data_IF_090154944715
#
_entry.id   IF_090154944715
#
_cell.length_a   1.000
_cell.length_b   1.000
_cell.length_c   1.000
_cell.angle_alpha   90.00
_cell.angle_beta   90.00
_cell.angle_gamma   90.00
#
_symmetry.space_group_name_H-M   'P 1'
#
loop_
_entity.id
_entity.type
_entity.pdbx_description
1 polymer ?
#
# COMPACT_ATOMS: atom_id res chain seq x y z
N UNK A 1 -34.85 -20.11 35.63
CA UNK A 1 -35.18 -20.21 36.61
C UNK A 1 -34.18 -21.74 37.21
N UNK A 2 -33.98 -21.85 37.98
CA UNK A 2 -32.75 -22.56 38.86
C UNK A 2 -31.71 -21.79 39.22
N UNK A 3 -31.34 -21.47 40.08
CA UNK A 3 -30.73 -21.56 41.82
C UNK A 3 -29.86 -22.37 41.58
N UNK A 4 -28.90 -21.59 42.27
CA UNK A 4 -28.08 -21.37 43.32
C UNK A 4 -27.76 -22.06 44.12
N UNK A 5 -25.74 -22.21 44.86
CA UNK A 5 -25.98 -22.46 45.91
C UNK A 5 -24.32 -21.86 45.93
N UNK A 6 -24.18 -20.99 47.11
CA UNK A 6 -23.00 -20.28 47.12
C UNK A 6 -21.76 -21.62 48.42
N UNK A 7 -21.25 -21.37 48.79
CA UNK A 7 -20.52 -22.18 50.38
C UNK A 7 -19.29 -21.33 50.24
N UNK A 8 -19.55 -20.43 51.52
CA UNK A 8 -18.25 -19.57 52.24
C UNK A 8 -18.48 -20.67 53.61
N UNK A 9 -16.83 -20.51 53.72
CA UNK A 9 -16.97 -20.62 55.42
C UNK A 9 -14.80 -20.72 55.15
N UNK A 10 -14.67 -19.88 56.03
CA UNK A 10 -13.89 -19.55 57.32
C UNK A 10 -12.98 -20.83 58.03
N UNK A 11 -11.69 -20.46 58.64
CA UNK A 11 -10.82 -19.48 58.96
C UNK A 11 -9.30 -19.55 59.95
N UNK A 12 -8.32 -18.99 59.73
CA UNK A 12 -7.67 -19.18 60.99
C UNK A 12 -6.29 -18.09 60.28
N UNK A 13 -6.25 -17.35 61.67
CA UNK A 13 -4.89 -16.37 61.58
C UNK A 13 -3.96 -17.31 61.98
N UNK A 14 -2.68 -16.56 62.21
CA UNK A 14 -1.66 -16.99 62.76
C UNK A 14 -0.45 -15.75 62.70
N UNK A 15 -0.13 -14.64 63.72
CA UNK A 15 0.71 -14.43 63.70
C UNK A 15 2.03 -14.40 64.41
N UNK A 16 3.11 -14.28 63.60
CA UNK A 16 4.75 -14.13 64.53
C UNK A 16 5.58 -13.21 64.17
N UNK A 17 6.15 -12.42 64.82
CA UNK A 17 7.16 -11.75 64.84
C UNK A 17 8.40 -12.02 64.70
N UNK A 18 9.41 -11.08 64.23
CA UNK A 18 10.53 -10.91 64.61
C UNK A 18 11.87 -11.33 63.47
N UNK A 19 12.64 -11.21 62.44
CA UNK A 19 13.76 -9.78 62.90
C UNK A 19 14.14 -9.01 62.04
N UNK A 20 14.44 -8.09 62.27
CA UNK A 20 15.00 -7.00 61.65
C UNK A 20 16.65 -7.36 61.39
N UNK A 21 16.75 -7.16 60.08
CA UNK A 21 18.42 -7.04 60.25
C UNK A 21 18.82 -6.18 59.47
N UNK A 22 19.59 -5.26 59.59
CA UNK A 22 19.87 -4.02 59.35
C UNK A 22 21.31 -4.01 58.17
N UNK A 23 21.46 -3.62 57.07
CA UNK A 23 22.59 -2.79 56.45
C UNK A 23 22.41 -2.12 55.59
N UNK A 24 23.44 -1.46 55.83
CA UNK A 24 23.70 0.06 55.03
C UNK A 24 24.63 0.65 55.88
N UNK A 25 25.63 1.37 54.56
CA UNK A 25 25.77 1.26 52.76
C UNK A 25 27.77 1.71 52.98
N UNK A 26 28.09 0.39 51.37
CA UNK A 26 29.54 1.15 51.55
C UNK A 26 29.90 1.32 49.93
N UNK A 27 30.66 1.75 49.45
CA UNK A 27 30.19 3.03 48.33
C UNK A 27 31.14 1.81 47.09
N UNK A 28 30.95 2.97 45.97
CA UNK A 28 32.07 2.35 44.60
C UNK A 28 32.65 1.55 43.59
N UNK A 29 31.76 2.13 42.66
CA UNK A 29 32.19 1.32 41.98
C UNK A 29 31.16 1.09 40.05
N UNK A 30 31.04 2.41 39.83
CA UNK A 30 30.12 2.47 38.42
C UNK A 30 31.46 1.88 37.06
N UNK A 31 30.89 0.39 36.84
CA UNK A 31 31.64 0.07 36.05
C UNK A 31 30.55 1.30 34.01
N UNK A 32 31.56 2.14 33.96
CA UNK A 32 31.12 3.17 32.61
C UNK A 32 31.02 2.08 31.64
N UNK A 33 30.19 1.44 30.92
CA UNK A 33 30.41 0.97 29.69
C UNK A 33 29.58 2.09 28.63
N UNK A 34 30.55 2.69 27.77
CA UNK A 34 30.56 3.93 27.01
C UNK A 34 29.22 3.45 25.74
N UNK A 35 28.57 4.26 26.49
CA UNK A 35 27.08 4.25 25.56
C UNK A 35 27.54 4.22 24.25
N UNK A 36 27.02 3.42 23.31
CA UNK A 36 27.18 3.11 21.70
C UNK A 36 26.73 4.44 21.56
N UNK A 37 27.09 5.68 21.19
CA UNK A 37 26.71 7.08 20.22
C UNK A 37 26.64 6.57 19.31
N UNK A 38 24.94 5.71 19.02
CA UNK A 38 24.41 5.37 17.78
C UNK A 38 23.83 7.11 17.26
N UNK A 39 24.55 7.64 16.16
CA UNK A 39 24.48 8.68 15.63
C UNK A 39 23.38 8.39 14.63
N UNK A 40 23.07 8.97 14.64
CA UNK A 40 22.61 9.92 13.40
C UNK A 40 21.00 10.73 14.04
N UNK A 41 20.62 11.89 14.23
CA UNK A 41 19.83 12.83 14.18
C UNK A 41 18.82 12.71 12.67
N UNK A 42 18.17 11.57 12.50
CA UNK A 42 17.77 11.59 11.27
C UNK A 42 16.28 11.82 11.48
N UNK A 43 16.30 13.23 11.63
CA UNK A 43 15.01 14.45 11.46
C UNK A 43 13.27 13.96 11.51
N UNK A 44 13.13 14.06 12.97
CA UNK A 44 12.14 13.60 13.23
C UNK A 44 10.79 14.72 12.85
N UNK A 45 11.43 16.33 12.36
CA UNK A 45 10.74 17.30 12.35
C UNK A 45 10.25 17.57 10.71
N UNK A 46 9.49 16.91 10.31
CA UNK A 46 8.51 17.04 8.99
C UNK A 46 7.81 16.16 8.79
N UNK A 47 6.71 16.22 9.35
CA UNK A 47 4.85 15.09 8.98
C UNK A 47 4.46 16.74 9.74
N UNK A 48 3.88 16.95 8.45
CA UNK A 48 3.27 18.49 8.85
C UNK A 48 1.60 17.76 9.57
N UNK A 49 1.59 18.43 10.71
CA UNK A 49 0.70 17.37 11.82
C UNK A 49 -1.04 17.45 10.98
N UNK A 50 -1.03 17.77 9.67
CA UNK A 50 -2.18 17.28 9.18
C UNK A 50 -1.68 16.82 7.23
N UNK A 51 -1.68 15.94 6.30
CA UNK A 51 -1.33 15.53 6.02
C UNK A 51 -2.00 15.63 4.85
N UNK A 52 -1.44 15.86 3.33
CA UNK A 52 -2.42 17.06 2.19
C UNK A 52 -2.25 15.72 1.21
N UNK A 53 -2.91 16.07 0.11
CA UNK A 53 -2.62 15.19 -1.30
C UNK A 53 -1.50 15.19 -1.64
N UNK A 54 -0.80 16.38 -1.78
CA UNK A 54 0.81 16.30 -2.28
C UNK A 54 1.54 15.63 -1.42
N UNK A 55 1.51 15.38 -0.15
CA UNK A 55 2.44 14.26 0.50
C UNK A 55 2.25 13.30 0.45
N UNK A 56 0.94 12.04 -0.57
CA UNK A 56 0.44 10.91 -0.42
C UNK A 56 1.24 10.07 -0.81
N UNK A 57 2.44 10.72 -1.80
CA UNK A 57 3.60 9.98 -2.41
C UNK A 57 5.08 9.84 -0.95
N UNK A 58 4.57 10.62 -0.67
CA UNK A 58 6.24 10.67 0.25
C UNK A 58 5.94 10.15 1.82
N UNK A 59 4.56 9.57 1.62
CA UNK A 59 3.83 9.07 3.29
C UNK A 59 3.82 7.76 2.15
N UNK A 60 3.62 7.08 1.33
CA UNK A 60 3.27 5.98 1.00
C UNK A 60 4.58 5.47 0.88
N UNK A 61 6.04 5.97 0.16
CA UNK A 61 6.90 5.84 0.59
C UNK A 61 7.65 5.52 1.60
N UNK A 62 7.44 6.24 2.82
CA UNK A 62 7.94 6.18 4.22
C UNK A 62 6.80 5.04 4.98
N UNK A 63 6.01 4.84 4.89
CA UNK A 63 5.38 3.15 5.54
C UNK A 63 5.79 1.99 4.04
N UNK A 64 5.70 1.89 3.17
CA UNK A 64 5.94 0.66 2.10
C UNK A 64 7.60 0.15 1.73
N UNK A 65 7.98 0.95 2.40
CA UNK A 65 9.56 0.51 2.04
C UNK A 65 9.82 -1.09 1.66
N UNK A 66 9.19 -1.94 2.65
CA UNK A 66 9.56 -3.12 2.79
C UNK A 66 8.44 -3.80 1.47
N UNK A 67 7.80 -3.47 0.64
CA UNK A 67 6.89 -3.45 -0.25
C UNK A 67 7.85 -2.76 -1.30
N UNK A 68 8.41 -1.94 -1.30
CA UNK A 68 9.33 -1.83 -2.31
C UNK A 68 10.95 -2.09 -2.50
N UNK A 69 11.33 -3.02 -1.57
CA UNK A 69 12.44 -3.41 -1.23
C UNK A 69 12.61 -4.82 -2.45
N UNK A 70 13.28 -4.79 -3.47
CA UNK A 70 13.72 -5.71 -4.02
C UNK A 70 12.93 -5.89 -5.67
N UNK A 71 12.10 -4.03 -5.94
CA UNK A 71 11.92 -3.83 -7.17
C UNK A 71 13.28 -3.73 -7.97
N UNK A 72 13.09 -3.62 -9.45
CA UNK A 72 14.05 -3.36 -10.14
C UNK A 72 14.09 -2.31 -10.52
N UNK A 73 14.68 -1.39 -11.24
CA UNK A 73 14.49 0.27 -11.55
C UNK A 73 13.73 0.81 -12.44
N UNK A 74 13.20 -0.31 -13.21
CA UNK A 74 12.19 -0.16 -14.42
C UNK A 74 11.08 -0.41 -13.52
N UNK A 75 10.82 -1.27 -12.81
CA UNK A 75 9.46 -1.75 -12.17
C UNK A 75 9.09 -0.42 -11.15
N UNK A 76 10.11 -0.13 -10.29
CA UNK A 76 10.01 0.85 -9.84
C UNK A 76 9.47 2.56 -10.21
N UNK A 77 10.02 2.72 -11.29
CA UNK A 77 9.77 3.71 -12.20
C UNK A 77 8.02 3.80 -12.64
N UNK A 78 7.89 2.44 -13.52
CA UNK A 78 6.70 1.85 -13.28
C UNK A 78 5.47 2.33 -12.98
N UNK A 79 5.29 2.03 -11.48
CA UNK A 79 5.45 1.86 -10.07
C UNK A 79 4.99 3.31 -9.79
N UNK A 80 5.79 3.91 -9.60
CA UNK A 80 5.76 5.53 -9.37
C UNK A 80 5.13 6.67 -10.35
N UNK A 81 5.42 6.26 -12.10
CA UNK A 81 4.61 7.06 -13.24
C UNK A 81 3.08 6.71 -12.71
N UNK A 82 2.47 5.49 -12.63
CA UNK A 82 0.95 5.19 -12.39
C UNK A 82 0.58 5.99 -11.35
N UNK A 83 0.80 6.12 -10.23
CA UNK A 83 1.01 6.40 -8.44
C UNK A 83 0.74 8.24 -8.55
N UNK A 84 1.83 8.70 -9.08
CA UNK A 84 2.01 10.38 -9.22
C UNK A 84 0.97 10.48 -10.20
N UNK A 85 0.42 9.94 -11.79
CA UNK A 85 -0.09 10.10 -12.31
C UNK A 85 -1.55 10.44 -11.51
N UNK A 86 -1.94 9.65 -11.18
CA UNK A 86 -3.57 9.51 -9.88
C UNK A 86 -3.39 10.29 -8.76
N UNK A 87 -2.55 10.76 -8.15
CA UNK A 87 -2.40 11.57 -7.74
C UNK A 87 -2.30 13.05 -8.06
N UNK A 88 -1.51 13.08 -9.24
CA UNK A 88 -1.73 14.24 -10.05
C UNK A 88 -3.23 14.57 -10.83
N UNK A 89 -3.87 13.75 -10.95
CA UNK A 89 -5.11 14.06 -11.71
C UNK A 89 -6.54 14.66 -10.20
N UNK A 90 -6.56 13.76 -9.33
CA UNK A 90 -7.08 14.23 -8.11
C UNK A 90 -6.26 15.50 -7.57
N UNK A 91 -5.37 15.95 -7.27
CA UNK A 91 -5.06 16.99 -7.12
C UNK A 91 -5.11 18.45 -7.80
N UNK A 92 -5.47 18.17 -9.28
CA UNK A 92 -5.86 18.89 -10.05
C UNK A 92 -7.30 19.07 -9.79
N UNK A 93 -7.98 17.97 -9.85
CA UNK A 93 -9.33 18.27 -9.23
C UNK A 93 -10.05 18.86 -7.73
N UNK A 94 -9.35 18.92 -6.96
CA UNK A 94 -9.55 19.04 -5.71
C UNK A 94 -9.02 20.04 -4.86
N UNK A 95 -7.57 20.28 -5.47
CA UNK A 95 -6.22 21.18 -5.03
C UNK A 95 -5.82 20.27 -3.99
N UNK A 96 -4.55 20.86 -3.86
CA UNK A 96 -3.57 20.57 -2.45
C UNK A 96 -4.78 20.15 -0.71
N UNK A 97 -5.47 20.00 -0.34
CA UNK A 97 -6.15 19.30 0.61
C UNK A 97 -5.31 18.90 1.69
N UNK A 98 -6.28 19.01 2.48
CA UNK A 98 -5.46 17.98 3.72
C UNK A 98 -6.39 16.96 3.73
N UNK A 99 -5.61 15.69 3.89
CA UNK A 99 -6.56 14.01 3.57
C UNK A 99 -7.62 13.55 4.42
N UNK A 100 -7.72 14.71 6.05
CA UNK A 100 -8.34 14.26 6.71
C UNK A 100 -10.27 14.90 6.32
N UNK A 101 -9.75 16.44 5.19
CA UNK A 101 -10.98 16.62 4.80
C UNK A 101 -11.67 16.03 3.63
N UNK A 102 -10.72 15.18 3.07
CA UNK A 102 -11.67 14.07 1.87
C UNK A 102 -12.53 13.44 2.42
N UNK A 103 -13.85 13.86 1.62
CA UNK A 103 -14.76 13.10 2.02
C UNK A 103 -15.85 12.01 1.03
N UNK A 104 -16.54 11.12 1.46
CA UNK A 104 -16.73 10.16 0.33
C UNK A 104 -17.12 11.44 -1.10
N UNK A 105 -18.17 12.57 -0.32
CA UNK A 105 -18.65 13.16 -1.54
C UNK A 105 -17.74 13.83 -2.37
N UNK A 106 -16.49 14.42 -2.03
CA UNK A 106 -15.11 14.54 -3.18
C UNK A 106 -14.74 13.55 -3.87
N UNK A 107 -14.90 12.18 -3.53
CA UNK A 107 -14.42 10.94 -4.64
C UNK A 107 -15.54 10.92 -5.68
N UNK A 108 -16.78 10.85 -5.53
CA UNK A 108 -17.73 10.81 -6.19
C UNK A 108 -18.05 11.76 -6.92
N UNK A 109 -17.57 13.22 -6.69
CA UNK A 109 -16.98 14.01 -7.99
C UNK A 109 -16.50 13.77 -8.15
N UNK A 110 -15.15 12.72 -7.86
CA UNK A 110 -14.02 13.08 -9.08
C UNK A 110 -14.37 11.71 -9.59
N UNK A 111 -15.23 10.83 -9.35
CA UNK A 111 -15.67 9.71 -10.55
C UNK A 111 -16.54 10.22 -11.46
N UNK A 112 -17.20 11.13 -11.09
CA UNK A 112 -17.63 11.92 -12.03
C UNK A 112 -17.13 12.51 -12.91
N UNK A 113 -16.49 13.41 -12.71
CA UNK A 113 -15.28 14.16 -13.44
C UNK A 113 -14.48 13.04 -14.17
N UNK A 114 -14.15 11.90 -14.15
CA UNK A 114 -13.66 10.87 -14.28
C UNK A 114 -14.63 10.14 -15.76
N UNK A 115 -15.80 10.28 -15.29
CA UNK A 115 -16.94 9.69 -16.60
C UNK A 115 -17.01 10.99 -17.63
N UNK A 116 -16.99 11.81 -17.09
CA UNK A 116 -17.22 13.30 -18.18
C UNK A 116 -15.57 12.77 -19.06
N UNK A 117 -14.31 12.63 -18.58
CA UNK A 117 -13.05 12.95 -18.94
C UNK A 117 -13.72 11.85 -19.98
N UNK A 118 -13.66 10.27 -19.75
CA UNK A 118 -13.81 8.82 -20.60
C UNK A 118 -14.65 9.35 -21.74
N UNK A 119 -15.43 9.79 -21.46
CA UNK A 119 -16.69 10.42 -22.94
C UNK A 119 -15.62 11.14 -24.13
N UNK A 120 -14.87 12.34 -23.44
CA UNK A 120 -14.61 13.41 -24.12
C UNK A 120 -13.41 12.67 -25.00
N UNK A 121 -12.67 12.51 -24.02
CA UNK A 121 -11.28 11.73 -24.60
C UNK A 121 -11.12 10.03 -25.19
N UNK A 122 -12.30 9.49 -24.91
CA UNK A 122 -12.70 8.60 -25.77
C UNK A 122 -11.96 7.36 -25.24
N UNK A 123 -11.70 7.44 -23.58
CA UNK A 123 -10.22 6.64 -22.87
C UNK A 123 -11.61 5.47 -22.46
N UNK A 124 -10.85 4.31 -21.98
CA UNK A 124 -11.76 3.30 -21.28
C UNK A 124 -11.67 3.32 -20.08
N UNK A 125 -12.54 3.07 -19.26
CA UNK A 125 -13.02 2.70 -17.62
C UNK A 125 -11.80 2.28 -16.63
N UNK A 126 -11.07 0.96 -17.34
CA UNK A 126 -9.68 0.72 -17.02
C UNK A 126 -9.30 1.62 -16.58
N UNK A 127 -8.54 2.71 -17.53
CA UNK A 127 -7.82 4.08 -17.14
C UNK A 127 -8.04 4.55 -15.68
N UNK A 128 -9.59 5.23 -15.66
CA UNK A 128 -9.86 5.54 -14.24
C UNK A 128 -10.08 4.64 -12.73
N UNK A 129 -10.57 3.01 -13.72
CA UNK A 129 -10.71 2.19 -12.09
C UNK A 129 -8.69 2.01 -12.01
N UNK A 130 -7.58 2.33 -12.67
CA UNK A 130 -6.11 2.00 -12.28
C UNK A 130 -5.65 2.86 -11.38
N UNK A 131 -6.55 4.34 -11.84
CA UNK A 131 -6.14 5.98 -10.70
C UNK A 131 -6.78 5.64 -9.63
N UNK A 132 -8.33 4.91 -9.60
CA UNK A 132 -8.53 4.85 -8.40
C UNK A 132 -8.00 3.85 -7.34
N UNK A 133 -8.30 2.60 -8.08
CA UNK A 133 -6.76 1.49 -7.55
C UNK A 133 -5.51 1.92 -6.67
N UNK A 134 -5.14 2.74 -7.68
CA UNK A 134 -3.40 3.26 -7.65
C UNK A 134 -3.34 4.30 -6.14
N UNK A 135 -4.54 5.04 -6.26
CA UNK A 135 -4.78 5.95 -4.78
C UNK A 135 -5.44 5.12 -3.67
N UNK A 136 -6.38 4.31 -4.08
CA UNK A 136 -7.17 3.94 -2.87
C UNK A 136 -5.64 2.93 -2.27
N UNK A 137 -5.12 1.94 -2.39
CA UNK A 137 -3.90 0.78 -2.51
C UNK A 137 -2.67 1.68 -1.34
N UNK A 138 -3.01 3.13 -2.19
CA UNK A 138 -1.29 4.17 -1.56
C UNK A 138 -2.23 4.70 0.36
N UNK A 139 -2.98 4.35 -0.42
CA UNK A 139 -4.19 4.91 1.62
C UNK A 139 -4.47 3.72 2.25
N UNK A 140 -4.27 2.45 1.56
CA UNK A 140 -4.28 1.79 2.92
C UNK A 140 -3.00 1.73 3.64
N UNK A 141 -1.80 1.64 2.89
CA UNK A 141 -0.37 1.67 3.24
C UNK A 141 -0.68 2.92 4.69
N UNK A 142 -0.84 3.56 3.92
CA UNK A 142 -0.79 5.59 4.50
C UNK A 142 -1.93 5.15 6.14
N UNK A 143 -2.74 4.45 6.00
CA UNK A 143 -3.58 3.87 7.16
C UNK A 143 -3.29 3.60 8.27
N UNK A 144 -2.68 2.62 7.61
CA UNK A 144 -1.82 1.13 8.76
C UNK A 144 -0.06 1.96 9.58
N UNK A 145 0.34 2.72 8.61
CA UNK A 145 0.92 3.88 9.45
C UNK A 145 0.90 4.57 10.11
N UNK A 146 -0.19 5.42 10.09
CA UNK A 146 -0.59 6.25 10.44
C UNK A 146 -1.74 6.50 11.76
N UNK A 147 -2.53 5.21 11.59
CA UNK A 147 -3.10 4.59 12.42
C UNK A 147 -4.69 5.62 12.08
N UNK A 148 -4.94 5.77 10.61
CA UNK A 148 -6.18 6.61 10.02
C UNK A 148 -7.09 5.91 9.24
N UNK A 149 -7.99 6.59 8.30
CA UNK A 149 -8.84 5.92 7.56
C UNK A 149 -9.52 6.76 6.30
N UNK A 150 -8.54 7.20 5.65
CA UNK A 150 -8.48 7.88 4.76
C UNK A 150 -8.82 7.06 3.79
N UNK A 151 -8.61 5.79 3.51
CA UNK A 151 -9.24 4.59 2.42
C UNK A 151 -10.84 4.86 2.41
N UNK A 152 -11.23 4.39 3.31
CA UNK A 152 -12.88 5.26 3.28
C UNK A 152 -13.88 5.49 2.30
N UNK A 153 -13.30 6.88 2.39
CA UNK A 153 -13.49 7.80 1.30
C UNK A 153 -13.64 7.01 -0.47
N UNK A 154 -12.79 6.13 -0.82
CA UNK A 154 -12.38 5.85 -1.75
C UNK A 154 -13.25 4.32 -2.01
N UNK A 155 -13.37 3.61 -0.97
CA UNK A 155 -14.25 2.02 -1.13
C UNK A 155 -15.28 1.83 -2.36
N UNK A 156 -15.45 1.37 -3.08
CA UNK A 156 -16.82 0.86 -4.05
C UNK A 156 -16.53 2.03 -5.22
N UNK A 157 -15.50 2.78 -5.66
CA UNK A 157 -15.68 4.15 -6.62
C UNK A 157 -15.54 3.88 -7.91
N UNK A 158 -15.78 2.43 -8.24
CA UNK A 158 -15.15 1.79 -9.33
C UNK A 158 -16.30 1.64 -10.48
N UNK A 159 -15.81 2.12 -11.81
CA UNK A 159 -16.80 2.65 -12.54
C UNK A 159 -17.03 1.07 -13.82
N UNK A 160 -18.14 0.44 -13.75
CA UNK A 160 -18.72 -0.98 -14.07
C UNK A 160 -17.65 -0.75 -15.68
N UNK A 161 -17.06 -1.59 -15.85
CA UNK A 161 -17.10 -1.45 -17.74
C UNK A 161 -18.31 -2.39 -18.52
N UNK A 162 -18.78 -1.44 -19.30
CA UNK A 162 -19.89 -1.81 -19.86
C UNK A 162 -19.29 -1.97 -21.77
N UNK A 163 -20.20 -2.06 -22.66
CA UNK A 163 -19.77 -2.37 -23.96
C UNK A 163 -19.58 -0.61 -24.52
N UNK A 164 -20.18 0.17 -23.89
CA UNK A 164 -19.27 1.49 -24.13
C UNK A 164 -18.60 2.29 -23.51
N UNK A 165 -17.70 1.13 -22.62
CA UNK A 165 -16.94 1.84 -21.81
C UNK A 165 -15.55 0.56 -22.29
N UNK A 166 -15.71 -0.27 -22.77
CA UNK A 166 -14.66 -0.95 -23.42
C UNK A 166 -14.42 -0.70 -25.05
N UNK A 167 -13.39 -0.12 -24.86
CA UNK A 167 -12.99 -0.21 -26.52
C UNK A 167 -12.10 -1.59 -26.87
N UNK A 168 -12.15 -1.56 -27.84
CA UNK A 168 -12.02 -3.22 -28.42
C UNK A 168 -10.71 -3.62 -27.80
N UNK A 169 -10.65 -5.24 -27.72
CA UNK A 169 -9.51 -5.79 -27.31
C UNK A 169 -9.06 -5.48 -28.77
N UNK A 170 -7.43 -5.87 -28.44
CA UNK A 170 -6.21 -5.74 -29.38
C UNK A 170 -6.46 -7.14 -30.31
N UNK A 171 -6.60 -7.06 -31.33
CA UNK A 171 -7.18 -7.87 -32.14
C UNK A 171 -5.99 -9.55 -32.03
N UNK A 172 -6.28 -11.29 -31.85
CA UNK A 172 -5.05 -11.92 -31.97
C UNK A 172 -4.24 -11.64 -32.89
N UNK A 173 -2.56 -12.02 -32.98
CA UNK A 173 -1.79 -11.79 -34.31
C UNK A 173 -2.33 -12.95 -35.23
N UNK A 174 -2.30 -11.99 -36.43
CA UNK A 174 -2.80 -12.91 -37.77
C UNK A 174 -2.16 -14.60 -37.62
N UNK A 175 -2.66 -15.50 -37.77
CA UNK A 175 -2.16 -17.13 -38.15
C UNK A 175 -1.20 -17.03 -39.46
N UNK A 176 -1.85 -16.48 -40.58
CA UNK A 176 -0.86 -16.42 -41.93
C UNK A 176 0.36 -15.80 -41.69
N UNK A 177 0.53 -14.93 -40.90
CA UNK A 177 1.51 -13.92 -40.82
C UNK A 177 2.79 -14.74 -39.79
N UNK A 178 2.12 -15.39 -38.91
CA UNK A 178 3.06 -16.00 -38.03
C UNK A 178 3.65 -17.22 -38.85
N UNK A 179 3.04 -18.18 -39.33
CA UNK A 179 3.18 -19.05 -39.89
C UNK A 179 4.67 -18.75 -41.21
N UNK A 180 4.53 -17.67 -42.01
CA UNK A 180 5.01 -17.35 -42.53
C UNK A 180 6.92 -16.52 -42.17
N UNK A 181 6.90 -16.13 -41.16
CA UNK A 181 7.90 -15.10 -40.51
C UNK A 181 8.49 -16.29 -39.42
N UNK A 182 7.81 -16.35 -38.49
CA UNK A 182 8.01 -17.34 -37.46
C UNK A 182 8.27 -18.71 -37.23
N UNK A 183 7.56 -19.19 -38.31
CA UNK A 183 7.60 -20.59 -38.82
C UNK A 183 8.13 -21.03 -39.83
N UNK A 184 8.61 -20.10 -40.99
CA UNK A 184 9.06 -20.44 -42.01
C UNK A 184 10.33 -21.23 -42.01
N UNK A 185 10.57 -21.91 -42.85
CA UNK A 185 12.08 -23.29 -43.51
C UNK A 185 13.32 -21.91 -43.09
N UNK A 186 13.44 -22.51 -42.15
CA UNK A 186 14.81 -22.31 -41.97
C UNK A 186 15.22 -21.27 -40.75
N UNK A 187 14.00 -20.63 -40.17
CA UNK A 187 13.45 -19.22 -38.79
C UNK A 187 14.01 -20.10 -37.46
N UNK A 188 13.90 -21.23 -37.76
CA UNK A 188 14.57 -21.74 -36.41
C UNK A 188 15.71 -22.64 -36.25
N UNK A 189 16.85 -22.84 -37.42
CA UNK A 189 17.45 -22.75 -37.36
C UNK A 189 18.99 -23.06 -36.54
N UNK A 190 18.50 -21.67 -35.77
CA UNK A 190 19.25 -20.79 -34.46
C UNK A 190 19.14 -21.81 -33.26
N UNK A 191 17.72 -22.51 -32.63
CA UNK A 191 17.15 -23.47 -31.76
C UNK A 191 18.01 -24.45 -31.57
N UNK A 192 18.39 -25.04 -30.38
CA UNK A 192 18.77 -25.91 -30.19
C UNK A 192 17.59 -27.22 -30.66
N UNK A 193 18.12 -29.14 -30.44
CA UNK A 193 17.30 -29.43 -30.74
C UNK A 193 15.99 -29.61 -29.82
N UNK A 194 16.24 -29.41 -28.86
CA UNK A 194 15.05 -29.43 -27.44
C UNK A 194 14.04 -28.14 -27.96
N UNK A 195 14.39 -27.08 -28.10
CA UNK A 195 13.94 -25.73 -28.40
C UNK A 195 13.36 -26.06 -29.53
N UNK A 196 13.42 -26.84 -30.67
CA UNK A 196 12.88 -27.27 -31.89
C UNK A 196 11.68 -28.09 -31.99
N UNK A 197 12.02 -29.15 -30.91
CA UNK A 197 10.96 -30.06 -30.30
C UNK A 197 9.89 -29.60 -29.72
N UNK A 198 9.58 -28.32 -28.86
CA UNK A 198 8.39 -27.44 -28.16
C UNK A 198 7.75 -26.79 -28.86
N UNK A 199 7.83 -26.55 -30.41
CA UNK A 199 7.90 -25.60 -31.08
C UNK A 199 6.93 -26.50 -32.14
N UNK A 200 7.17 -27.33 -32.88
CA UNK A 200 7.08 -28.48 -34.09
C UNK A 200 6.46 -29.80 -33.08
N UNK A 201 5.77 -30.38 -32.80
CA UNK A 201 5.12 -31.24 -32.10
C UNK A 201 4.88 -32.36 -32.99
#
# INVERSE_FOLDING_TARGET
MWSGLASSRLVAANSASASQVSYSPSDGGLDQKPDRDCRDNAKSDDLPHRPRVSDIWKLYLQHNEAGLTGMSPNQMRKHKISRERAIRYFNDFIGDRELHSIDRADTIRFRDWWVRKIKDEKLKASSANRSFADIAGMHDIIDDGLHTQFHKAWEKIRIKETNATNLDKRPPFPLHGSKKKILAPGALDGLNAEGKAIIIP
#
